data_IF_968117824533
#
_entry.id   IF_968117824533
#
_cell.length_a   1.000
_cell.length_b   1.000
_cell.length_c   1.000
_cell.angle_alpha   90.00
_cell.angle_beta   90.00
_cell.angle_gamma   90.00
#
_symmetry.space_group_name_H-M   'P 1'
#
loop_
_entity.id
_entity.type
_entity.pdbx_description
1 polymer ?
#
# COMPACT_ATOMS: atom_id res chain seq x y z
N UNK A 1 9.69 23.23 -26.19
CA UNK A 1 10.98 23.51 -27.47
C UNK A 1 12.23 24.23 -26.48
N UNK A 2 12.52 23.52 -25.69
CA UNK A 2 13.85 24.05 -25.03
C UNK A 2 15.06 24.70 -25.70
N UNK A 3 15.08 25.94 -25.87
CA UNK A 3 16.57 26.51 -26.42
C UNK A 3 16.64 27.88 -25.75
N UNK A 4 17.46 27.78 -24.79
CA UNK A 4 17.92 29.16 -24.17
C UNK A 4 18.78 28.99 -24.67
N UNK A 5 18.93 30.11 -26.25
CA UNK A 5 20.98 30.20 -26.88
C UNK A 5 21.76 29.94 -25.84
N UNK A 6 22.97 29.70 -26.21
CA UNK A 6 23.84 30.20 -24.84
C UNK A 6 23.90 31.71 -25.37
N UNK A 7 23.98 32.60 -24.55
CA UNK A 7 24.65 34.01 -24.03
C UNK A 7 25.91 34.12 -24.88
N UNK A 8 25.47 34.68 -25.90
CA UNK A 8 26.63 34.90 -26.53
C UNK A 8 28.26 36.14 -26.08
N UNK A 9 29.35 35.75 -26.08
CA UNK A 9 30.08 36.68 -25.30
C UNK A 9 29.78 38.32 -26.02
N UNK A 10 30.05 39.32 -25.54
CA UNK A 10 29.89 40.63 -25.99
C UNK A 10 30.88 41.32 -27.56
N UNK A 11 31.79 40.41 -27.48
CA UNK A 11 33.02 40.72 -28.08
C UNK A 11 33.32 39.45 -29.20
N UNK A 12 32.13 38.41 -29.49
CA UNK A 12 32.41 37.39 -30.48
C UNK A 12 31.47 36.74 -30.83
N UNK A 13 31.16 36.34 -31.99
CA UNK A 13 29.79 35.51 -32.12
C UNK A 13 29.53 33.67 -32.65
N UNK A 14 30.85 33.49 -31.84
CA UNK A 14 31.77 31.97 -31.79
C UNK A 14 31.79 31.79 -30.39
N UNK A 15 32.13 33.02 -29.22
CA UNK A 15 32.22 32.52 -27.88
C UNK A 15 31.05 32.62 -27.21
N UNK A 16 30.72 31.45 -26.71
CA UNK A 16 29.86 31.06 -25.55
C UNK A 16 30.13 31.51 -24.40
N UNK A 17 29.05 32.12 -23.95
CA UNK A 17 29.60 33.07 -22.54
C UNK A 17 29.91 31.98 -21.18
N UNK A 18 28.87 30.88 -20.95
CA UNK A 18 28.81 30.42 -19.73
C UNK A 18 29.34 29.23 -20.98
N UNK A 19 31.10 28.52 -20.26
CA UNK A 19 31.31 27.15 -20.65
C UNK A 19 32.10 26.75 -18.72
N UNK A 20 32.03 25.61 -18.85
CA UNK A 20 32.27 24.87 -17.50
C UNK A 20 32.94 23.72 -17.86
N UNK A 21 34.43 23.82 -17.53
CA UNK A 21 35.62 22.99 -18.10
C UNK A 21 36.19 22.92 -19.87
N UNK A 22 35.38 24.20 -20.34
CA UNK A 22 35.57 24.03 -21.81
C UNK A 22 34.53 23.63 -22.40
N UNK A 23 33.22 23.20 -21.55
CA UNK A 23 31.96 22.88 -22.65
C UNK A 23 30.78 23.63 -22.22
N UNK A 24 30.19 24.00 -22.70
CA UNK A 24 28.73 24.35 -22.73
C UNK A 24 28.11 24.43 -21.55
N UNK A 25 28.07 25.28 -20.84
CA UNK A 25 27.23 25.27 -19.59
C UNK A 25 25.62 25.67 -19.62
N UNK A 26 24.85 24.74 -19.21
CA UNK A 26 23.56 25.18 -19.32
C UNK A 26 23.38 24.90 -17.72
N UNK A 27 22.77 26.19 -17.27
CA UNK A 27 22.35 26.30 -15.73
C UNK A 27 21.01 25.88 -16.06
N UNK A 28 20.61 24.89 -14.84
CA UNK A 28 19.28 24.71 -14.94
C UNK A 28 18.42 24.86 -13.40
N UNK A 29 17.45 25.17 -13.46
CA UNK A 29 16.70 25.04 -12.50
C UNK A 29 15.95 24.18 -11.74
N UNK A 30 16.44 23.09 -11.84
CA UNK A 30 16.31 21.35 -11.03
C UNK A 30 17.11 21.50 -9.98
N UNK A 31 16.76 20.63 -8.77
CA UNK A 31 17.81 20.24 -7.88
C UNK A 31 18.65 19.42 -8.79
N UNK A 32 19.95 19.47 -8.32
CA UNK A 32 21.13 18.62 -8.82
C UNK A 32 20.95 17.22 -8.67
N UNK A 33 20.02 16.49 -7.91
CA UNK A 33 19.52 15.36 -7.37
C UNK A 33 18.30 14.62 -8.40
N UNK A 34 17.78 15.57 -8.34
CA UNK A 34 16.77 15.00 -9.43
C UNK A 34 17.05 14.96 -11.00
N UNK A 35 18.25 15.89 -11.03
CA UNK A 35 18.29 16.03 -12.79
C UNK A 35 19.10 14.48 -12.41
N UNK A 36 20.21 14.36 -11.73
CA UNK A 36 20.76 13.34 -12.10
C UNK A 36 20.07 11.77 -11.94
N UNK A 37 19.07 11.94 -11.33
CA UNK A 37 18.04 10.49 -11.18
C UNK A 37 17.21 10.63 -12.48
N UNK A 38 16.93 11.44 -12.80
CA UNK A 38 15.95 11.70 -14.22
C UNK A 38 16.96 11.01 -15.41
N UNK A 39 18.18 11.88 -15.69
CA UNK A 39 18.97 11.77 -16.32
C UNK A 39 19.49 10.30 -16.39
N UNK A 40 19.68 9.57 -15.11
CA UNK A 40 20.38 7.91 -15.05
C UNK A 40 18.96 7.29 -15.50
N UNK A 41 17.57 7.08 -15.82
CA UNK A 41 16.99 6.73 -16.12
C UNK A 41 16.89 7.35 -17.84
N UNK A 42 17.25 8.02 -18.24
CA UNK A 42 17.22 8.22 -19.92
C UNK A 42 18.54 7.51 -20.27
N UNK A 43 19.52 7.35 -19.40
CA UNK A 43 20.99 6.16 -20.08
C UNK A 43 20.60 5.13 -19.81
N UNK A 44 19.86 4.53 -18.54
CA UNK A 44 19.30 3.32 -18.25
C UNK A 44 18.47 2.78 -18.12
N UNK A 45 17.70 2.79 -19.16
CA UNK A 45 15.67 2.73 -18.93
C UNK A 45 15.58 1.41 -18.13
N UNK A 46 16.10 0.45 -18.29
CA UNK A 46 16.10 -0.79 -17.59
C UNK A 46 16.70 -1.47 -16.13
N UNK A 47 17.57 -0.43 -15.57
CA UNK A 47 18.22 -0.20 -14.67
C UNK A 47 17.79 -1.03 -13.24
N UNK A 48 18.35 -1.02 -12.21
CA UNK A 48 17.91 -0.93 -11.13
C UNK A 48 17.42 -0.72 -9.91
N UNK A 49 16.75 0.47 -11.01
CA UNK A 49 16.00 1.13 -10.10
C UNK A 49 14.96 1.28 -9.76
N UNK A 50 14.07 0.35 -10.28
CA UNK A 50 12.54 -0.38 -9.92
C UNK A 50 12.84 -2.13 -9.15
N UNK A 51 12.65 -1.94 -7.71
CA UNK A 51 12.80 -3.50 -7.49
C UNK A 51 11.27 -3.42 -6.83
N UNK A 52 10.55 -4.77 -7.19
CA UNK A 52 8.93 -4.41 -6.71
C UNK A 52 8.97 -5.02 -5.77
N UNK A 53 8.06 -3.95 -4.97
CA UNK A 53 7.85 -3.95 -3.30
C UNK A 53 9.00 -3.33 -2.61
N UNK A 54 9.81 -2.70 -3.13
CA UNK A 54 10.68 -2.00 -2.45
C UNK A 54 10.23 -1.01 -1.64
N UNK A 55 10.30 -0.48 -0.69
CA UNK A 55 9.60 0.74 -0.08
C UNK A 55 10.07 1.82 -0.23
N UNK A 56 10.95 1.95 -0.57
CA UNK A 56 11.96 3.06 -1.21
C UNK A 56 11.38 3.40 -2.70
N UNK A 57 10.85 3.11 -3.39
CA UNK A 57 10.46 3.14 -4.64
C UNK A 57 9.70 4.17 -4.57
N UNK A 58 8.38 4.74 -3.84
CA UNK A 58 7.88 6.50 -4.35
C UNK A 58 8.80 7.58 -3.64
N UNK A 59 9.85 7.38 -3.01
CA UNK A 59 10.95 8.24 -2.80
C UNK A 59 11.88 8.10 -4.10
N UNK A 60 12.51 6.50 -4.17
CA UNK A 60 13.17 7.34 -5.07
C UNK A 60 12.81 7.67 -6.11
N UNK A 61 11.74 7.49 -7.03
CA UNK A 61 11.13 8.04 -8.29
C UNK A 61 10.62 9.07 -7.98
N UNK A 62 10.30 9.76 -6.68
CA UNK A 62 10.07 11.20 -6.94
C UNK A 62 10.23 12.36 -7.61
N UNK A 63 12.08 12.27 -7.66
CA UNK A 63 12.42 13.33 -8.41
C UNK A 63 12.34 13.01 -10.47
N UNK A 64 12.31 12.13 -10.40
CA UNK A 64 12.45 11.66 -11.85
C UNK A 64 10.93 11.53 -12.23
N UNK A 65 9.87 11.35 -11.63
CA UNK A 65 8.50 11.38 -11.92
C UNK A 65 8.78 13.09 -12.18
N UNK A 66 8.50 14.41 -10.87
CA UNK A 66 8.53 15.33 -11.09
C UNK A 66 9.06 15.60 -12.55
N UNK A 67 10.17 15.39 -12.94
CA UNK A 67 10.92 16.29 -13.97
C UNK A 67 10.65 15.66 -16.05
N UNK A 68 9.92 14.22 -15.06
CA UNK A 68 9.36 13.65 -16.80
C UNK A 68 8.19 14.21 -16.94
N UNK A 69 7.48 14.77 -15.73
CA UNK A 69 5.78 15.89 -16.00
C UNK A 69 6.68 17.17 -16.52
N UNK A 70 7.49 18.09 -16.38
CA UNK A 70 8.27 19.12 -16.40
C UNK A 70 8.67 19.30 -17.46
N UNK A 71 9.32 18.12 -18.02
CA UNK A 71 10.00 17.72 -19.09
C UNK A 71 8.99 17.26 -20.65
N UNK A 72 7.79 16.93 -20.12
CA UNK A 72 6.88 16.11 -21.10
C UNK A 72 7.23 14.53 -21.64
N UNK A 73 7.90 13.72 -21.16
CA UNK A 73 8.60 12.99 -20.67
C UNK A 73 7.51 11.07 -20.42
N UNK A 74 6.29 11.78 -21.26
CA UNK A 74 5.39 10.96 -21.36
C UNK A 74 5.82 9.31 -21.03
N UNK A 75 6.61 8.60 -21.73
CA UNK A 75 6.70 7.19 -21.98
C UNK A 75 7.20 7.21 -20.40
N UNK A 76 8.21 7.65 -19.95
CA UNK A 76 8.94 7.22 -19.04
C UNK A 76 7.65 7.94 -17.45
N UNK A 77 7.22 8.63 -17.66
CA UNK A 77 6.01 8.97 -16.56
C UNK A 77 5.25 7.75 -16.28
N UNK A 78 4.55 7.15 -17.62
CA UNK A 78 3.69 6.02 -17.64
C UNK A 78 4.51 5.03 -17.38
N UNK A 79 5.53 4.62 -17.32
CA UNK A 79 6.31 3.77 -17.40
C UNK A 79 6.69 3.73 -15.30
N UNK A 80 6.92 4.65 -14.60
CA UNK A 80 7.17 4.75 -13.81
C UNK A 80 5.44 4.51 -12.88
N UNK A 81 4.02 5.41 -13.45
CA UNK A 81 3.39 5.00 -13.00
C UNK A 81 3.06 3.27 -12.75
N UNK A 82 3.11 2.76 -14.12
CA UNK A 82 2.58 1.54 -14.27
C UNK A 82 3.68 0.53 -13.40
N UNK A 83 4.87 0.82 -12.68
CA UNK A 83 5.58 0.15 -11.83
C UNK A 83 5.09 0.48 -10.52
N UNK A 84 4.35 1.86 -10.09
CA UNK A 84 4.22 1.83 -8.61
C UNK A 84 2.40 1.18 -8.54
N UNK A 85 1.45 1.08 -9.88
CA UNK A 85 0.60 0.33 -10.07
C UNK A 85 0.18 -0.80 -9.90
N UNK A 86 1.85 -1.65 -10.37
CA UNK A 86 1.69 -2.84 -10.11
C UNK A 86 2.53 -3.39 -8.51
N UNK A 87 3.10 -2.38 -7.53
CA UNK A 87 3.23 -2.52 -6.72
C UNK A 87 1.79 -2.78 -5.57
N UNK A 88 0.54 -2.02 -6.18
CA UNK A 88 -0.71 -1.87 -5.11
C UNK A 88 -2.11 -2.31 -6.23
N UNK A 89 -2.63 -3.16 -4.77
CA UNK A 89 -3.71 -3.73 -5.53
C UNK A 89 -4.96 -2.89 -6.08
N UNK A 90 -5.55 -2.89 -7.20
CA UNK A 90 -6.28 -2.34 -7.42
C UNK A 90 -7.85 -3.33 -7.51
N UNK A 91 -7.61 -4.35 -7.62
CA UNK A 91 -9.22 -5.37 -7.36
C UNK A 91 -8.73 -6.18 -6.69
N UNK A 92 -10.17 -6.83 -5.81
CA UNK A 92 -10.51 -7.79 -4.69
C UNK A 92 -9.26 -8.69 -5.14
N UNK A 93 -9.54 -9.48 -6.48
CA UNK A 93 -8.76 -10.68 -6.58
C UNK A 93 -7.19 -10.32 -6.60
N UNK A 94 -6.72 -9.26 -7.40
CA UNK A 94 -5.12 -8.74 -6.50
C UNK A 94 -4.80 -9.00 -4.95
N UNK A 95 -5.75 -8.47 -4.28
CA UNK A 95 -5.81 -8.21 -2.92
C UNK A 95 -5.39 -9.19 -2.34
N UNK A 96 -6.88 -10.42 -2.58
CA UNK A 96 -6.55 -12.00 -2.17
C UNK A 96 -5.08 -12.72 -2.96
N UNK A 97 -4.59 -12.30 -4.28
CA UNK A 97 -3.01 -12.93 -4.76
C UNK A 97 -2.19 -12.56 -3.90
N UNK A 98 -2.10 -11.20 -3.63
CA UNK A 98 -1.07 -10.72 -2.41
C UNK A 98 -1.13 -11.11 -0.72
N UNK A 99 -2.69 -11.19 -0.37
CA UNK A 99 -2.60 -11.63 0.92
C UNK A 99 -2.04 -13.19 0.81
N UNK A 100 -2.05 -13.90 0.16
CA UNK A 100 -1.57 -15.06 -0.07
C UNK A 100 0.02 -15.12 -0.03
N UNK A 101 0.53 -14.52 -1.16
CA UNK A 101 2.16 -13.94 -1.05
C UNK A 101 2.47 -13.56 0.24
N UNK A 102 1.82 -12.50 1.34
CA UNK A 102 1.81 -12.20 2.18
C UNK A 102 2.22 -12.99 3.71
N UNK A 103 1.69 -13.56 3.51
CA UNK A 103 1.09 -14.95 4.26
C UNK A 103 2.29 -16.07 4.18
N UNK A 104 2.75 -16.23 2.89
CA UNK A 104 4.19 -17.29 2.90
C UNK A 104 5.43 -16.55 2.87
N UNK A 105 5.15 -15.11 2.34
CA UNK A 105 6.63 -13.99 3.40
C UNK A 105 6.79 -13.83 4.35
N UNK A 106 5.70 -14.04 5.43
CA UNK A 106 5.54 -13.92 6.59
C UNK A 106 5.98 -15.07 7.22
N UNK A 107 5.57 -16.32 6.89
CA UNK A 107 6.14 -17.95 7.31
C UNK A 107 7.69 -17.50 7.28
N UNK A 108 7.96 -17.48 6.13
CA UNK A 108 9.53 -17.75 5.98
C UNK A 108 10.58 -16.82 6.74
N UNK A 109 9.63 -15.75 6.81
CA UNK A 109 10.74 -14.56 8.08
C UNK A 109 10.20 -15.20 9.58
N UNK A 110 9.24 -15.98 9.91
CA UNK A 110 8.92 -16.69 10.97
C UNK A 110 9.71 -17.25 11.39
N UNK A 111 10.64 -18.24 10.30
CA UNK A 111 11.45 -19.59 10.46
C UNK A 111 12.49 -18.98 10.58
N UNK A 112 13.34 -17.49 10.78
CA UNK A 112 14.31 -16.89 10.53
C UNK A 112 14.63 -16.55 11.91
N UNK A 113 15.56 -16.73 12.78
CA UNK A 113 15.68 -16.34 13.90
C UNK A 113 16.17 -15.18 13.71
N UNK A 114 16.65 -13.91 13.21
CA UNK A 114 16.99 -12.88 13.24
C UNK A 114 15.65 -12.07 12.40
N UNK A 115 15.12 -13.11 12.26
CA UNK A 115 13.23 -12.14 11.54
C UNK A 115 13.83 -11.87 9.80
N UNK A 116 14.94 -12.05 9.44
CA UNK A 116 15.73 -11.60 8.04
C UNK A 116 15.56 -12.84 7.11
N UNK A 117 15.55 -12.31 5.88
CA UNK A 117 15.59 -13.17 4.63
C UNK A 117 16.71 -12.26 3.67
N UNK A 118 17.46 -13.08 3.66
CA UNK A 118 18.72 -12.02 2.64
C UNK A 118 18.51 -11.04 3.31
N UNK A 119 19.14 -10.71 4.47
CA UNK A 119 19.62 -9.32 5.06
C UNK A 119 18.23 -8.21 5.24
N UNK A 120 17.25 -8.80 4.52
CA UNK A 120 15.85 -7.79 4.52
C UNK A 120 14.79 -8.27 5.98
N UNK A 121 14.28 -7.25 6.50
CA UNK A 121 13.09 -7.39 7.12
C UNK A 121 11.80 -8.01 6.25
N UNK A 122 10.48 -8.18 6.74
CA UNK A 122 9.15 -8.51 6.12
C UNK A 122 9.03 -7.25 5.39
N UNK A 123 9.05 -6.24 6.77
CA UNK A 123 8.64 -4.85 5.50
C UNK A 123 9.55 -3.90 4.67
N UNK A 124 10.64 -4.92 4.49
CA UNK A 124 11.58 -3.87 3.65
C UNK A 124 11.40 -5.05 2.41
N UNK A 125 10.46 -5.50 2.64
CA UNK A 125 10.00 -6.83 1.07
C UNK A 125 8.82 -6.26 0.75
N UNK A 126 7.68 -5.01 1.18
CA UNK A 126 6.10 -4.87 1.07
C UNK A 126 6.46 -3.17 1.13
N UNK A 127 5.64 -2.77 0.18
CA UNK A 127 5.31 -1.45 -0.01
C UNK A 127 5.23 -0.42 0.86
N UNK A 128 5.10 0.59 0.78
CA UNK A 128 5.22 1.42 2.25
C UNK A 128 3.95 2.51 1.76
N UNK A 129 3.08 2.31 2.89
CA UNK A 129 1.86 2.71 2.38
C UNK A 129 1.89 4.80 2.29
N UNK A 130 2.37 5.00 3.53
CA UNK A 130 2.52 6.67 3.44
C UNK A 130 3.39 7.04 1.98
N UNK A 131 4.69 6.79 2.05
CA UNK A 131 5.40 7.18 0.71
C UNK A 131 4.20 7.02 -0.91
N UNK A 132 3.71 6.14 -0.85
CA UNK A 132 2.71 5.62 -1.86
C UNK A 132 1.66 6.83 -1.86
N UNK A 133 1.53 7.45 -1.08
CA UNK A 133 0.20 8.16 -0.72
C UNK A 133 0.28 9.48 -1.05
N UNK A 134 1.80 9.66 -0.44
CA UNK A 134 2.23 11.02 -1.39
C UNK A 134 2.50 11.22 -2.95
N UNK A 135 2.98 10.25 -3.23
CA UNK A 135 3.53 10.18 -4.85
C UNK A 135 2.41 9.91 -5.38
N UNK A 136 1.24 9.72 -4.78
CA UNK A 136 0.10 9.23 -6.14
C UNK A 136 -0.88 10.25 -5.85
N UNK A 137 -0.93 11.11 -4.66
CA UNK A 137 -1.57 12.69 -4.39
C UNK A 137 -0.52 13.66 -5.19
N UNK A 138 1.08 13.44 -5.21
CA UNK A 138 1.14 14.84 -5.98
C UNK A 138 1.49 14.94 -7.10
N UNK A 139 1.06 13.35 -8.00
CA UNK A 139 1.24 13.38 -9.21
C UNK A 139 0.06 12.76 -9.84
N UNK A 140 -0.91 12.63 -9.19
CA UNK A 140 -2.51 11.99 -10.06
C UNK A 140 -2.14 10.57 -9.87
N UNK A 141 -1.62 9.62 -9.05
CA UNK A 141 -1.54 8.13 -9.28
C UNK A 141 -2.90 8.05 -8.54
N UNK A 142 -3.92 7.82 -8.58
CA UNK A 142 -4.89 7.87 -7.99
C UNK A 142 -5.84 6.07 -7.60
N UNK A 143 -5.41 5.65 -8.75
CA UNK A 143 -5.54 3.71 -8.81
C UNK A 143 -4.65 3.22 -7.39
N UNK A 144 -3.90 3.57 -6.94
CA UNK A 144 -3.21 2.84 -5.74
C UNK A 144 -3.61 3.40 -4.88
N UNK A 145 -4.23 4.79 -4.33
CA UNK A 145 -4.95 5.09 -3.27
C UNK A 145 -5.67 4.43 -2.66
N UNK A 146 -6.81 3.69 -3.01
CA UNK A 146 -7.74 3.02 -1.90
C UNK A 146 -6.90 1.60 -0.87
N UNK A 147 -6.12 1.27 -1.96
CA UNK A 147 -5.59 0.00 -0.97
C UNK A 147 -4.23 0.82 -0.03
N UNK A 148 -3.66 1.73 -0.63
CA UNK A 148 -2.81 2.57 0.14
C UNK A 148 -3.37 3.07 1.45
N UNK A 149 -3.86 4.02 1.19
CA UNK A 149 -5.04 3.93 2.54
C UNK A 149 -5.61 3.14 3.09
N UNK A 150 -5.92 2.07 2.83
CA UNK A 150 -6.41 0.68 3.40
C UNK A 150 -5.00 0.27 4.07
N UNK A 151 -4.33 -0.36 3.99
CA UNK A 151 -2.78 -0.54 4.20
C UNK A 151 -2.34 -0.17 5.50
N UNK A 152 -2.78 1.40 5.18
CA UNK A 152 -2.04 2.20 6.50
C UNK A 152 -3.20 2.33 7.65
N UNK A 153 -4.15 2.21 7.34
CA UNK A 153 -5.53 2.37 8.14
C UNK A 153 -5.37 1.18 9.43
N UNK A 154 -4.73 -0.32 8.93
CA UNK A 154 -4.19 -1.45 9.49
C UNK A 154 -2.94 -1.26 10.26
N UNK A 155 -2.48 -0.25 10.10
CA UNK A 155 -1.28 0.13 11.22
C UNK A 155 -0.85 0.97 12.46
N UNK A 156 -0.56 0.74 13.42
CA UNK A 156 -0.45 1.36 14.47
C UNK A 156 0.47 3.03 14.17
N UNK A 157 -0.30 4.15 14.61
CA UNK A 157 0.88 4.85 14.50
C UNK A 157 2.14 5.14 15.36
N UNK A 158 2.11 4.37 16.01
CA UNK A 158 3.18 4.43 17.11
C UNK A 158 4.75 3.37 16.15
N UNK A 159 3.87 2.67 15.13
CA UNK A 159 4.77 1.85 14.05
C UNK A 159 5.60 2.99 12.86
N UNK A 160 6.32 4.01 13.38
CA UNK A 160 6.98 4.51 12.64
C UNK A 160 8.30 3.82 12.03
N UNK A 161 8.26 4.08 10.71
CA UNK A 161 9.31 3.88 9.94
C UNK A 161 11.13 4.35 10.55
N UNK A 162 11.66 5.28 10.35
CA UNK A 162 12.69 5.80 10.94
C UNK A 162 13.07 5.56 12.88
N UNK A 163 11.82 5.30 13.48
CA UNK A 163 12.13 5.13 14.76
C UNK A 163 12.28 3.98 14.58
N UNK A 164 11.60 2.70 14.26
CA UNK A 164 12.14 0.77 14.17
C UNK A 164 12.99 0.56 13.45
N UNK A 165 13.64 1.52 12.75
CA UNK A 165 14.65 1.04 12.27
C UNK A 165 16.18 1.50 12.64
N UNK A 166 15.91 2.85 13.84
CA UNK A 166 16.81 3.07 14.52
C UNK A 166 17.13 2.24 15.57
N UNK A 167 15.81 1.06 16.01
CA UNK A 167 16.07 0.42 16.78
C UNK A 167 15.46 -0.58 16.62
N UNK A 168 15.44 -1.23 15.70
CA UNK A 168 15.07 -3.10 15.00
C UNK A 168 14.48 -3.67 15.87
N UNK A 169 14.61 -3.98 16.91
CA UNK A 169 14.08 -5.00 18.01
C UNK A 169 13.57 -5.62 18.34
N UNK A 170 12.54 -6.38 18.47
CA UNK A 170 11.71 -7.17 19.03
C UNK A 170 10.67 -6.82 17.38
N UNK A 171 9.88 -5.62 17.41
CA UNK A 171 9.53 -5.36 15.93
C UNK A 171 9.28 -6.16 15.08
N UNK A 172 10.61 -5.89 14.33
CA UNK A 172 10.88 -5.52 12.91
C UNK A 172 11.20 -7.24 12.84
N UNK A 173 11.75 -7.86 13.88
CA UNK A 173 12.24 -9.42 13.93
C UNK A 173 10.93 -10.87 14.14
N UNK A 174 9.48 -9.98 14.30
CA UNK A 174 8.11 -10.76 14.33
C UNK A 174 7.49 -10.21 13.71
N UNK A 175 8.11 -9.89 12.15
CA UNK A 175 7.13 -9.36 11.03
C UNK A 175 6.51 -7.62 10.66
N UNK A 176 6.30 -7.14 12.05
CA UNK A 176 5.67 -5.47 11.79
C UNK A 176 6.38 -4.95 10.57
N UNK A 177 5.15 -4.36 10.24
CA UNK A 177 5.23 -3.58 8.92
C UNK A 177 4.73 -2.18 9.88
N UNK A 178 5.62 -1.01 8.73
CA UNK A 178 5.86 0.18 9.60
C UNK A 178 5.53 1.06 8.56
N UNK A 179 5.34 2.46 8.75
CA UNK A 179 5.14 3.97 7.74
C UNK A 179 5.47 5.13 8.15
N UNK A 180 6.17 5.50 6.93
CA UNK A 180 6.62 6.58 7.01
C UNK A 180 5.51 7.94 7.20
N UNK A 181 5.31 7.96 8.77
CA UNK A 181 3.66 8.77 9.34
C UNK A 181 4.12 10.86 9.05
N UNK A 182 5.44 10.52 9.02
CA UNK A 182 5.52 12.08 8.92
C UNK A 182 5.81 12.63 6.82
N UNK A 183 5.12 11.53 5.89
CA UNK A 183 4.72 12.21 4.44
C UNK A 183 3.51 12.40 4.34
N UNK A 184 2.72 12.12 5.65
CA UNK A 184 1.44 12.46 5.17
C UNK A 184 1.09 13.58 5.55
N UNK A 185 0.41 14.45 4.44
CA UNK A 185 0.17 15.69 4.58
C UNK A 185 -1.08 16.11 5.86
N UNK A 186 -1.65 17.33 6.11
CA UNK A 186 -2.84 17.06 6.80
C UNK A 186 -4.09 16.84 5.94
N UNK A 187 -4.35 16.95 5.02
CA UNK A 187 -5.87 16.19 4.21
C UNK A 187 -5.55 14.68 4.22
N UNK A 188 -4.09 14.23 3.72
CA UNK A 188 -3.96 12.57 3.37
C UNK A 188 -4.07 12.12 5.04
N UNK A 189 -3.64 13.23 6.01
CA UNK A 189 -4.04 12.66 7.89
C UNK A 189 -5.62 12.72 7.97
N UNK A 190 -6.17 13.53 7.63
CA UNK A 190 -7.44 13.95 7.84
C UNK A 190 -8.35 12.46 7.18
N UNK A 191 -8.30 12.28 5.69
CA UNK A 191 -8.73 11.20 4.79
C UNK A 191 -8.24 9.76 5.98
N UNK A 192 -7.83 9.29 6.30
CA UNK A 192 -6.94 8.40 7.12
C UNK A 192 -8.29 7.89 8.18
N UNK A 193 -8.01 9.37 8.75
CA UNK A 193 -8.94 8.99 10.43
C UNK A 193 -10.20 8.99 9.81
N UNK A 194 -10.53 9.62 9.07
CA UNK A 194 -12.16 9.26 8.88
C UNK A 194 -12.40 7.88 8.06
N UNK A 195 -11.27 7.51 7.11
CA UNK A 195 -11.46 5.98 6.63
C UNK A 195 -11.33 4.95 7.82
N UNK A 196 -10.15 5.00 8.97
CA UNK A 196 -10.24 4.09 10.04
C UNK A 196 -12.04 4.38 10.66
N UNK A 197 -12.34 5.19 11.28
CA UNK A 197 -13.51 5.07 11.59
C UNK A 197 -14.93 4.39 11.03
N UNK A 198 -14.78 4.66 9.81
CA UNK A 198 -15.49 3.95 8.92
C UNK A 198 -15.31 2.60 8.67
N UNK A 199 -14.00 2.04 8.33
CA UNK A 199 -13.64 0.31 8.73
C UNK A 199 -13.95 0.31 10.04
N UNK A 200 -13.37 0.74 11.29
CA UNK A 200 -13.84 0.11 12.33
C UNK A 200 -15.41 0.10 12.62
N UNK A 201 -16.31 0.97 11.97
CA UNK A 201 -18.04 0.71 11.90
C UNK A 201 -17.80 -0.11 11.06
N UNK A 202 -17.72 -0.50 9.79
CA UNK A 202 -18.18 -1.46 8.96
C UNK A 202 -17.59 -3.07 9.82
N UNK A 203 -16.62 -3.27 9.73
CA UNK A 203 -15.99 -4.13 10.89
C UNK A 203 -16.98 -4.71 11.91
N UNK A 204 -17.48 -3.48 13.18
CA UNK A 204 -18.64 -4.08 14.28
C UNK A 204 -19.63 -4.44 13.40
N UNK A 205 -20.13 -4.30 12.45
CA UNK A 205 -21.23 -4.74 11.49
C UNK A 205 -21.52 -6.09 10.62
N UNK A 206 -20.13 -6.31 10.47
CA UNK A 206 -19.74 -7.66 10.33
C UNK A 206 -20.69 -8.86 11.07
N UNK A 207 -20.75 -8.41 12.34
CA UNK A 207 -20.75 -9.76 13.31
C UNK A 207 -22.78 -9.50 13.63
N UNK A 208 -23.22 -8.70 13.31
CA UNK A 208 -24.48 -8.66 13.05
C UNK A 208 -25.25 -8.98 11.82
N UNK A 209 -24.39 -8.19 10.63
CA UNK A 209 -25.00 -8.71 9.29
C UNK A 209 -24.40 -10.24 8.64
N UNK A 210 -23.77 -10.68 9.42
CA UNK A 210 -23.05 -12.12 9.04
C UNK A 210 -24.03 -12.97 10.60
N UNK A 211 -23.42 -13.01 11.47
CA UNK A 211 -23.79 -14.13 12.17
C UNK A 211 -25.19 -13.59 13.18
N UNK A 212 -25.67 -12.72 13.39
CA UNK A 212 -26.99 -12.07 14.11
C UNK A 212 -28.71 -12.97 12.76
N UNK A 213 -27.99 -13.54 11.65
CA UNK A 213 -29.41 -13.90 10.98
C UNK A 213 -29.95 -15.51 11.92
N UNK A 214 -31.10 -15.78 11.75
CA UNK A 214 -31.94 -16.47 12.15
C UNK A 214 -31.64 -17.76 11.17
N UNK A 215 -31.73 -18.99 11.95
CA UNK A 215 -31.57 -20.39 10.93
C UNK A 215 -33.04 -20.65 10.73
N UNK A 216 -33.45 -20.45 9.49
CA UNK A 216 -34.93 -21.21 9.04
C UNK A 216 -34.95 -22.39 9.42
N UNK A 217 -34.47 -23.24 9.84
CA UNK A 217 -34.27 -24.55 9.97
C UNK A 217 -34.76 -24.25 11.59
N UNK A 218 -34.95 -23.68 12.31
CA UNK A 218 -34.91 -23.60 13.92
C UNK A 218 -34.27 -24.35 14.55
N UNK A 219 -33.05 -25.00 14.20
CA UNK A 219 -32.43 -25.44 15.06
C UNK A 219 -31.49 -24.82 16.00
N UNK A 220 -31.78 -24.84 17.41
CA UNK A 220 -31.29 -24.31 18.70
C UNK A 220 -30.15 -24.20 18.39
N UNK A 221 -29.15 -25.29 18.14
CA UNK A 221 -27.86 -25.68 18.01
C UNK A 221 -27.05 -24.82 16.49
N UNK A 222 -27.53 -24.08 15.64
CA UNK A 222 -27.07 -23.51 15.11
C UNK A 222 -27.16 -21.73 15.65
N UNK A 223 -27.87 -21.06 16.67
CA UNK A 223 -27.51 -20.16 16.74
C UNK A 223 -26.61 -19.94 17.84
N UNK A 224 -26.31 -21.08 18.21
CA UNK A 224 -25.06 -21.15 19.26
C UNK A 224 -23.95 -21.52 18.57
N UNK A 225 -23.94 -22.61 17.67
CA UNK A 225 -22.91 -22.43 17.23
C UNK A 225 -21.90 -21.06 15.91
N UNK A 226 -23.39 -20.33 15.61
CA UNK A 226 -22.89 -19.08 14.67
C UNK A 226 -22.30 -17.90 16.23
N UNK A 227 -22.54 -18.10 17.32
CA UNK A 227 -22.37 -16.99 18.26
C UNK A 227 -20.80 -17.74 18.38
N UNK A 228 -20.67 -18.83 18.57
CA UNK A 228 -19.02 -19.71 18.75
C UNK A 228 -18.34 -19.13 17.55
N UNK A 229 -18.60 -18.99 16.41
CA UNK A 229 -17.72 -18.66 15.45
C UNK A 229 -17.51 -17.27 15.08
N UNK A 230 -19.12 -16.24 15.57
CA UNK A 230 -18.49 -15.21 16.01
C UNK A 230 -17.25 -14.76 17.05
N UNK A 231 -17.31 -15.19 18.39
CA UNK A 231 -16.73 -14.72 19.27
C UNK A 231 -15.17 -15.93 19.07
N UNK A 232 -14.90 -16.64 18.04
CA UNK A 232 -13.72 -16.97 17.99
C UNK A 232 -13.12 -15.21 17.02
N UNK A 233 -13.59 -14.98 16.00
CA UNK A 233 -13.37 -14.13 15.11
C UNK A 233 -12.40 -13.14 16.18
N UNK A 234 -13.79 -12.57 17.43
CA UNK A 234 -13.23 -11.24 18.08
C UNK A 234 -12.05 -11.53 18.89
N UNK A 235 -11.95 -12.84 19.60
CA UNK A 235 -10.62 -13.43 20.43
C UNK A 235 -9.72 -13.94 19.74
N UNK A 236 -9.74 -14.45 18.34
CA UNK A 236 -7.98 -15.03 17.80
C UNK A 236 -8.04 -14.43 16.66
N UNK A 237 -8.61 -13.42 16.41
CA UNK A 237 -8.28 -12.56 15.65
C UNK A 237 -6.78 -11.63 15.83
N UNK A 238 -5.75 -12.31 14.68
CA UNK A 238 -4.31 -11.70 15.40
C UNK A 238 -4.24 -10.79 15.20
N UNK A 239 -4.20 -10.27 16.54
CA UNK A 239 -3.95 -8.64 16.86
C UNK A 239 -5.15 -7.35 17.03
N UNK A 240 -5.71 -7.92 16.59
CA UNK A 240 -7.52 -6.67 16.71
C UNK A 240 -7.93 -7.06 15.93
N UNK A 241 -9.83 -7.33 15.73
CA UNK A 241 -11.10 -7.31 14.54
C UNK A 241 -10.12 -5.67 13.74
N UNK A 242 -8.86 -5.92 13.29
CA UNK A 242 -8.00 -4.50 12.53
C UNK A 242 -8.57 -4.99 10.80
N UNK A 243 -8.56 -5.80 10.17
CA UNK A 243 -8.19 -6.04 8.76
C UNK A 243 -9.83 -6.59 8.58
N UNK A 244 -10.93 -6.07 8.37
CA UNK A 244 -11.96 -6.34 7.62
C UNK A 244 -12.34 -7.53 6.78
N UNK A 245 -11.47 -7.06 5.75
CA UNK A 245 -11.29 -7.82 4.40
C UNK A 245 -10.64 -9.22 5.21
N UNK A 246 -10.02 -9.34 5.83
CA UNK A 246 -9.07 -10.63 6.53
C UNK A 246 -10.30 -11.73 7.63
N UNK A 247 -11.06 -10.98 8.13
CA UNK A 247 -12.22 -11.17 8.73
C UNK A 247 -13.15 -12.01 7.50
N UNK A 248 -13.60 -11.67 6.94
CA UNK A 248 -14.62 -11.55 5.86
C UNK A 248 -14.06 -12.75 4.72
N UNK A 249 -12.78 -12.93 5.09
CA UNK A 249 -12.08 -14.33 3.94
C UNK A 249 -12.28 -15.35 4.68
N UNK A 250 -12.27 -14.78 6.27
CA UNK A 250 -12.34 -16.58 6.83
C UNK A 250 -13.78 -16.50 7.01
N UNK A 251 -14.21 -15.54 7.00
CA UNK A 251 -16.39 -16.66 7.22
C UNK A 251 -16.50 -17.15 6.18
N UNK A 252 -15.73 -16.82 4.84
CA UNK A 252 -15.79 -18.20 3.53
C UNK A 252 -15.46 -19.25 4.07
N UNK A 253 -14.30 -19.48 5.02
CA UNK A 253 -13.81 -20.58 5.29
C UNK A 253 -14.15 -21.37 6.31
N UNK A 254 -15.71 -21.06 7.38
CA UNK A 254 -15.60 -22.06 8.48
C UNK A 254 -15.41 -23.10 8.73
N UNK A 255 -15.87 -24.00 7.51
CA UNK A 255 -15.40 -25.41 7.62
C UNK A 255 -13.81 -25.93 7.90
N UNK A 256 -13.05 -24.94 7.64
CA UNK A 256 -11.25 -25.30 7.94
C UNK A 256 -10.84 -24.35 9.07
N UNK A 257 -11.94 -23.80 9.70
CA UNK A 257 -11.99 -22.90 10.77
C UNK A 257 -12.20 -23.63 12.55
N UNK A 258 -13.42 -24.44 12.27
CA UNK A 258 -14.47 -24.84 12.88
C UNK A 258 -14.74 -26.19 13.11
N UNK A 259 -14.70 -26.85 14.25
CA UNK A 259 -15.52 -28.67 14.02
C UNK A 259 -16.66 -28.63 14.19
N UNK A 260 -17.60 -27.93 15.19
CA UNK A 260 -18.57 -27.51 15.29
C UNK A 260 -19.37 -26.29 14.25
N UNK A 261 -19.87 -26.75 13.48
CA UNK A 261 -20.69 -25.57 12.55
C UNK A 261 -21.79 -25.57 12.69
N UNK A 262 -22.50 -24.22 12.34
CA UNK A 262 -24.17 -24.17 11.76
C UNK A 262 -24.28 -25.38 11.12
N UNK A 263 -25.79 -25.50 10.66
CA UNK A 263 -26.11 -26.69 9.24
C UNK A 263 -25.64 -25.80 8.28
N UNK A 264 -25.38 -26.83 7.00
CA UNK A 264 -25.18 -26.44 6.02
C UNK A 264 -25.62 -25.42 5.30
N UNK A 265 -26.91 -24.87 5.37
CA UNK A 265 -27.84 -23.54 4.75
C UNK A 265 -27.12 -22.56 6.11
N UNK A 266 -27.12 -22.80 6.58
CA UNK A 266 -26.18 -21.40 7.69
C UNK A 266 -25.12 -21.44 7.33
N UNK A 267 -24.02 -21.99 7.06
CA UNK A 267 -22.45 -22.08 6.13
C UNK A 267 -22.98 -21.61 5.30
N UNK A 268 -23.60 -21.92 4.02
CA UNK A 268 -23.91 -21.26 2.56
C UNK A 268 -24.37 -19.67 3.14
N UNK A 269 -25.22 -19.63 3.88
CA UNK A 269 -25.41 -18.19 4.17
C UNK A 269 -24.91 -17.10 4.81
N UNK A 270 -23.55 -17.97 5.43
CA UNK A 270 -23.03 -17.11 6.06
C UNK A 270 -21.07 -16.77 5.06
N UNK A 271 -20.97 -17.51 4.09
CA UNK A 271 -20.15 -17.41 2.99
C UNK A 271 -20.59 -16.70 2.39
N UNK A 272 -21.88 -16.50 1.66
CA UNK A 272 -22.35 -15.61 0.53
C UNK A 272 -22.49 -14.64 0.66
N UNK A 273 -23.01 -13.64 1.91
CA UNK A 273 -22.78 -13.14 2.63
C UNK A 273 -21.62 -11.94 3.17
N UNK A 274 -20.38 -13.23 3.36
CA UNK A 274 -19.76 -12.47 3.84
C UNK A 274 -18.70 -12.19 2.16
N UNK A 275 -18.58 -13.05 1.26
CA UNK A 275 -18.29 -12.64 0.05
C UNK A 275 -19.01 -11.45 -0.22
N UNK A 276 -20.11 -10.40 -0.25
CA UNK A 276 -20.73 -9.98 -0.79
C UNK A 276 -20.18 -8.75 -0.18
N UNK A 277 -20.26 -8.79 1.37
CA UNK A 277 -19.80 -8.18 2.27
C UNK A 277 -18.09 -7.10 1.30
N UNK A 278 -17.03 -8.37 1.41
CA UNK A 278 -15.89 -8.29 0.97
C UNK A 278 -16.44 -6.95 -0.71
N UNK A 279 -16.75 -7.41 -1.21
CA UNK A 279 -16.78 -6.77 -2.74
C UNK A 279 -17.35 -5.37 -2.26
N UNK A 280 -18.25 -5.15 -1.08
CA UNK A 280 -19.17 -4.23 -1.33
C UNK A 280 -18.29 -3.08 -0.23
N UNK A 281 -17.16 -3.54 0.43
CA UNK A 281 -15.97 -3.07 1.33
C UNK A 281 -14.98 -2.46 0.51
N UNK A 282 -14.65 -3.31 -0.82
CA UNK A 282 -13.63 -3.39 -1.79
C UNK A 282 -13.55 -1.85 -2.30
N UNK A 283 -14.98 -2.15 -2.80
CA UNK A 283 -15.69 -0.93 -3.62
C UNK A 283 -15.61 0.25 -2.76
N UNK A 284 -16.07 0.48 -1.48
CA UNK A 284 -16.74 1.39 -0.85
C UNK A 284 -15.12 2.28 -0.18
N UNK A 285 -13.84 1.49 -0.39
CA UNK A 285 -12.85 2.21 -0.39
C UNK A 285 -12.63 3.28 -0.12
N UNK A 286 -12.98 3.97 -1.87
CA UNK A 286 -12.50 5.12 -2.36
C UNK A 286 -13.16 6.12 -1.44
N UNK A 287 -15.06 6.07 -1.37
CA UNK A 287 -15.96 6.81 -0.31
C UNK A 287 -15.55 7.02 0.70
N UNK A 288 -15.03 5.44 1.36
CA UNK A 288 -14.27 5.86 3.02
C UNK A 288 -13.19 6.67 3.19
N UNK A 289 -12.23 7.03 2.58
CA UNK A 289 -11.39 7.64 2.45
C UNK A 289 -11.30 8.83 1.51
N UNK A 290 -12.24 9.49 1.42
CA UNK A 290 -13.10 10.45 0.47
C UNK A 290 -11.70 11.05 -0.54
N UNK A 291 -11.92 9.53 -1.74
CA UNK A 291 -10.77 9.52 -2.63
C UNK A 291 -11.89 9.93 -3.88
N UNK A 292 -11.18 11.19 -4.65
CA UNK A 292 -11.86 11.57 -6.28
C UNK A 292 -11.50 11.03 -6.94
#
# INVERSE_FOLDING_TARGET
MFAIPPLKASYSEDIIAETYAGVVHVQMQDSAEDLASFLGVLYDPLGSAYKRFNPDTPVLVQGTLKLAIKYECDALRARIVQNLEADWPQTLAQWDARRVESVLLKSEHSLQFTGKVNGLYLDDRLPEPASAIRIASDYNVSSILPAAFYHLALLSTDADWDAYRANPGKHLRFGARTARWRLLDKRDLMRLVHGQKLLAAYTRDIGTDIFGLRCQRGGKGCAKARTECWRYFQENAPISMDDPLDILYDCTRLDTLFTDLPCTTCVGDVCSMAEKKRRELWRSLPAFFNLK
#
